data_IF_274220434381
#
_entry.id   IF_274220434381
#
_cell.length_a   1.000
_cell.length_b   1.000
_cell.length_c   1.000
_cell.angle_alpha   90.00
_cell.angle_beta   90.00
_cell.angle_gamma   90.00
#
_symmetry.space_group_name_H-M   'P 1'
#
loop_
_entity.id
_entity.type
_entity.pdbx_description
1 polymer ?
#
# COMPACT_ATOMS: atom_id res chain seq x y z
N UNK A 1 -1.07 3.54 -11.18
CA UNK A 1 -0.27 3.36 -9.99
C UNK A 1 -1.31 4.50 -8.78
N UNK A 2 -1.99 3.83 -7.71
CA UNK A 2 -2.03 4.20 -6.71
C UNK A 2 -1.53 4.39 -4.98
N UNK A 3 -1.36 5.38 -4.88
CA UNK A 3 -0.62 5.71 -3.13
C UNK A 3 -1.80 5.71 -1.81
N UNK A 4 -1.44 5.58 -1.49
CA UNK A 4 -2.56 5.26 -0.06
C UNK A 4 -1.74 5.52 1.21
N UNK A 5 -2.43 6.66 2.25
CA UNK A 5 -1.94 6.27 3.67
C UNK A 5 -2.14 5.17 4.43
N UNK A 6 -1.45 4.53 4.78
CA UNK A 6 -1.66 3.60 5.66
C UNK A 6 -1.46 3.92 7.04
N UNK A 7 -2.86 3.50 7.76
CA UNK A 7 -2.54 4.11 9.69
C UNK A 7 -2.55 2.59 10.35
N UNK A 8 -1.23 2.70 11.21
CA UNK A 8 -0.43 1.76 11.90
C UNK A 8 -0.63 2.51 13.42
N UNK A 9 -1.17 1.73 14.60
CA UNK A 9 -1.24 1.61 16.02
C UNK A 9 -0.57 0.74 16.53
N UNK A 10 0.07 1.41 17.70
CA UNK A 10 1.04 1.19 18.22
C UNK A 10 0.20 0.21 19.54
N UNK A 11 -0.02 -0.88 19.77
CA UNK A 11 -0.43 -1.56 20.66
C UNK A 11 0.36 -1.42 22.62
N UNK A 12 -0.02 -0.82 22.98
CA UNK A 12 0.05 -0.90 24.23
C UNK A 12 -0.04 -2.11 24.76
N UNK A 13 0.27 -3.72 24.82
CA UNK A 13 0.11 -4.64 25.24
C UNK A 13 -0.03 -4.54 26.76
N UNK A 14 -1.35 -4.87 27.15
CA UNK A 14 -1.54 -5.72 28.57
C UNK A 14 -0.90 -6.39 28.70
N UNK A 15 -0.30 -7.24 30.29
CA UNK A 15 0.28 -8.64 30.25
C UNK A 15 -0.97 -9.04 30.38
N UNK A 16 -1.20 -9.92 29.22
CA UNK A 16 -1.98 -11.03 29.45
C UNK A 16 -1.32 -12.04 29.93
N UNK A 17 -1.56 -12.47 31.50
CA UNK A 17 -1.08 -13.92 32.04
C UNK A 17 -0.78 -15.16 31.34
N UNK A 18 -0.01 -15.47 30.51
CA UNK A 18 0.31 -16.66 30.31
C UNK A 18 0.80 -16.93 28.70
N UNK A 19 0.94 -15.58 28.29
CA UNK A 19 1.61 -15.89 26.95
C UNK A 19 2.82 -14.39 27.37
N UNK A 20 4.32 -14.97 27.42
CA UNK A 20 5.25 -13.79 26.90
C UNK A 20 5.21 -12.71 25.56
N UNK A 21 5.15 -11.38 26.23
CA UNK A 21 4.83 -10.26 25.00
C UNK A 21 6.31 -10.44 24.25
N UNK A 22 5.54 -10.54 22.92
CA UNK A 22 7.26 -10.22 22.28
C UNK A 22 7.18 -8.70 21.73
N UNK A 23 8.10 -8.15 22.59
CA UNK A 23 8.38 -6.41 22.91
C UNK A 23 8.32 -6.01 20.90
N UNK A 24 8.89 -6.74 20.54
CA UNK A 24 9.10 -6.13 19.04
C UNK A 24 7.34 -6.42 17.94
N UNK A 25 6.48 -6.53 18.55
CA UNK A 25 5.45 -7.04 17.98
C UNK A 25 3.72 -5.94 18.57
N UNK A 26 4.50 -4.70 18.41
CA UNK A 26 4.04 -3.84 19.21
C UNK A 26 2.64 -2.44 18.29
N UNK A 27 3.27 -2.87 16.74
CA UNK A 27 2.24 -2.07 15.37
C UNK A 27 1.20 -3.21 14.94
N UNK A 28 -0.04 -2.62 14.85
CA UNK A 28 -1.28 -3.10 14.18
C UNK A 28 -1.40 -2.50 12.74
N UNK A 29 -1.82 -3.17 11.56
CA UNK A 29 -2.49 -2.56 10.82
C UNK A 29 -3.57 -2.28 10.84
N UNK A 30 -3.88 -0.67 10.83
CA UNK A 30 -5.53 -0.78 11.01
C UNK A 30 -6.45 -0.38 9.73
N UNK A 31 -5.82 -0.38 8.69
CA UNK A 31 -6.32 0.48 7.53
C UNK A 31 -5.65 1.34 6.84
N UNK A 32 -6.60 2.37 5.48
CA UNK A 32 -5.83 3.06 5.07
C UNK A 32 -6.92 4.28 4.43
N UNK A 33 -5.89 5.10 3.85
CA UNK A 33 -7.14 6.28 2.53
C UNK A 33 -6.57 6.51 1.52
N UNK A 34 -6.85 6.26 0.58
CA UNK A 34 -7.02 6.19 -0.84
C UNK A 34 -7.60 7.68 -1.67
N UNK A 35 -6.93 8.40 -2.71
CA UNK A 35 -5.57 8.67 -2.88
C UNK A 35 -4.82 9.38 -1.48
N UNK A 36 -3.79 9.22 -1.65
CA UNK A 36 -2.50 9.93 -0.75
C UNK A 36 -2.73 11.18 -0.54
N UNK A 37 -3.18 12.34 0.14
CA UNK A 37 -2.99 13.37 0.35
C UNK A 37 -1.48 13.85 0.77
N UNK A 38 -0.76 14.06 0.28
CA UNK A 38 0.56 14.45 1.14
C UNK A 38 1.56 15.51 -0.02
N UNK A 39 2.25 16.29 0.69
CA UNK A 39 2.88 17.00 -0.41
C UNK A 39 4.26 15.94 -1.02
N UNK A 40 4.49 14.92 -0.45
CA UNK A 40 5.47 14.20 -1.00
C UNK A 40 4.56 13.14 -2.06
N UNK A 41 3.63 13.27 -2.31
CA UNK A 41 2.34 12.10 -2.90
C UNK A 41 3.28 11.46 -4.50
N UNK A 42 3.78 12.67 -5.07
CA UNK A 42 4.50 12.57 -6.38
C UNK A 42 5.99 11.77 -5.99
N UNK A 43 7.26 12.19 -5.25
CA UNK A 43 8.07 11.68 -4.64
C UNK A 43 7.91 9.86 -4.24
N UNK A 44 6.95 9.68 -3.37
CA UNK A 44 6.05 8.43 -3.04
C UNK A 44 5.59 7.61 -4.47
N UNK A 45 5.18 8.35 -5.51
CA UNK A 45 4.89 7.22 -7.09
C UNK A 45 6.39 6.81 -7.11
N UNK A 46 7.02 8.14 -7.79
CA UNK A 46 8.25 8.01 -8.18
C UNK A 46 8.92 6.88 -7.36
N UNK A 47 9.32 6.47 -5.90
CA UNK A 47 10.50 5.54 -5.36
C UNK A 47 9.37 4.63 -5.64
N UNK A 48 8.16 4.53 -5.70
CA UNK A 48 8.09 3.33 -5.62
C UNK A 48 8.28 2.40 -7.09
N UNK A 49 7.81 2.69 -8.24
CA UNK A 49 8.37 2.83 -9.22
C UNK A 49 9.82 2.58 -10.05
N UNK A 50 10.49 2.99 -9.21
CA UNK A 50 11.82 3.00 -8.71
C UNK A 50 12.46 1.35 -8.40
N UNK A 51 11.57 1.57 -6.95
CA UNK A 51 11.83 -0.19 -6.58
C UNK A 51 11.47 -1.31 -7.34
N UNK A 52 10.39 -1.16 -7.95
CA UNK A 52 9.54 -2.19 -8.97
C UNK A 52 10.77 -2.41 -10.15
N UNK A 53 11.05 -1.24 -10.73
CA UNK A 53 12.10 -1.72 -11.93
C UNK A 53 13.46 -2.17 -11.36
N UNK A 54 13.56 -2.34 -10.24
CA UNK A 54 15.23 -2.61 -9.36
C UNK A 54 15.04 -4.29 -9.29
N UNK A 55 13.72 -4.78 -9.60
CA UNK A 55 13.63 -6.24 -9.02
C UNK A 55 12.82 -6.87 -10.65
N UNK A 56 13.99 -7.84 -11.35
CA UNK A 56 13.42 -8.20 -11.88
C UNK A 56 12.09 -9.56 -12.32
N UNK A 57 11.30 -9.52 -12.95
CA UNK A 57 9.88 -10.14 -13.12
C UNK A 57 8.44 -10.22 -12.53
N UNK A 58 9.09 -9.09 -11.78
CA UNK A 58 7.87 -8.36 -11.18
C UNK A 58 6.36 -8.11 -11.87
N UNK A 59 5.15 -8.74 -11.67
CA UNK A 59 4.35 -8.48 -12.53
C UNK A 59 3.08 -8.70 -12.28
N UNK A 60 1.63 -7.88 -12.73
CA UNK A 60 0.73 -7.60 -11.88
C UNK A 60 0.72 -6.62 -10.43
N UNK A 61 -0.07 -6.78 -9.81
CA UNK A 61 -0.49 -5.71 -8.93
C UNK A 61 0.76 -6.06 -7.66
N UNK A 62 1.50 -4.97 -7.47
CA UNK A 62 2.50 -5.11 -6.62
C UNK A 62 2.04 -4.07 -5.52
N UNK A 63 2.20 -4.47 -3.74
CA UNK A 63 2.41 -3.22 -2.91
C UNK A 63 3.62 -2.96 -3.20
N UNK A 64 3.72 -1.28 -2.57
CA UNK A 64 5.06 -0.77 -2.03
C UNK A 64 4.64 -0.41 -0.93
N UNK A 65 5.15 -0.70 0.12
CA UNK A 65 5.05 -0.30 1.48
C UNK A 65 6.10 0.94 1.50
N UNK A 66 5.90 1.59 2.43
CA UNK A 66 6.90 2.99 2.53
C UNK A 66 6.67 4.05 4.12
N UNK A 67 7.99 4.72 4.32
CA UNK A 67 7.75 5.41 5.03
C UNK A 67 7.97 7.30 4.50
N UNK A 68 7.07 7.90 4.71
CA UNK A 68 7.29 9.72 4.24
C UNK A 68 7.85 10.09 5.27
N UNK A 69 8.77 10.65 5.15
CA UNK A 69 9.70 11.90 6.20
C UNK A 69 9.26 13.08 6.41
N UNK A 70 9.51 13.74 6.48
CA UNK A 70 9.31 15.55 6.06
C UNK A 70 10.14 15.53 4.87
N UNK A 71 11.14 14.90 4.18
CA UNK A 71 11.33 15.53 3.09
C UNK A 71 11.49 14.42 1.65
N UNK A 72 11.63 13.08 1.85
CA UNK A 72 11.97 11.56 1.82
C UNK A 72 10.66 10.53 1.60
N UNK A 73 10.72 9.66 0.83
CA UNK A 73 9.70 8.60 0.63
C UNK A 73 10.81 7.59 0.71
N UNK A 74 10.55 6.48 1.98
CA UNK A 74 11.72 5.39 2.14
C UNK A 74 11.11 4.16 1.81
N UNK A 75 11.50 3.17 0.97
CA UNK A 75 10.81 2.24 0.73
C UNK A 75 11.26 1.06 1.79
N UNK A 76 10.26 0.08 2.31
CA UNK A 76 10.52 -0.71 3.67
C UNK A 76 10.33 -2.15 2.76
N UNK A 77 9.23 -1.93 2.07
CA UNK A 77 8.73 -3.36 1.51
C UNK A 77 7.98 -3.57 0.30
N UNK A 78 8.66 -4.50 -0.29
CA UNK A 78 8.02 -4.91 -1.53
C UNK A 78 7.16 -6.38 -2.00
N UNK A 79 5.36 -6.09 -1.84
CA UNK A 79 4.26 -7.21 -1.74
C UNK A 79 4.00 -7.40 -3.12
N UNK A 80 4.56 -8.48 -4.03
CA UNK A 80 4.78 -8.68 -5.12
C UNK A 80 3.29 -9.60 -5.32
N UNK A 81 2.42 -9.32 -4.37
CA UNK A 81 0.93 -9.62 -4.27
C UNK A 81 -0.40 -8.94 -3.66
N UNK A 82 -1.71 -9.32 -3.85
CA UNK A 82 -2.45 -8.38 -3.29
C UNK A 82 -2.31 -8.12 -1.52
N UNK A 83 -2.32 -6.68 -1.39
CA UNK A 83 -2.06 -6.37 -0.10
C UNK A 83 -3.55 -5.92 -0.02
N UNK A 84 -4.04 -5.15 1.60
CA UNK A 84 -5.25 -5.26 1.90
C UNK A 84 -5.80 -3.59 1.57
N UNK A 85 -4.59 -3.09 0.88
CA UNK A 85 -4.26 -1.60 0.23
C UNK A 85 -5.65 -1.84 -1.31
N UNK A 86 -5.77 -2.88 -1.72
CA UNK A 86 -6.51 -3.38 -2.51
C UNK A 86 -8.18 -2.62 -2.44
N UNK A 87 -8.52 -2.68 -0.91
CA UNK A 87 -9.53 -2.36 -0.78
C UNK A 87 -10.16 -1.04 -1.15
N UNK A 88 -9.04 -0.23 -0.46
CA UNK A 88 -9.34 0.85 -1.11
C UNK A 88 -9.39 1.55 -2.45
N UNK A 89 -8.42 1.26 -2.89
CA UNK A 89 -8.25 1.30 -4.45
C UNK A 89 -9.10 0.84 -5.31
N UNK A 90 -9.45 -0.43 -5.31
CA UNK A 90 -10.93 -0.61 -5.97
C UNK A 90 -12.12 0.23 -5.60
N UNK A 91 -12.11 0.60 -4.12
CA UNK A 91 -13.14 1.70 -4.29
C UNK A 91 -13.00 2.96 -4.94
N UNK A 92 -11.79 3.36 -4.90
CA UNK A 92 -11.53 4.95 -5.67
C UNK A 92 -11.45 4.87 -6.91
N UNK A 93 -11.93 3.70 -7.86
CA UNK A 93 -11.34 3.73 -9.32
C UNK A 93 -12.82 3.47 -9.56
N UNK A 94 -13.46 3.90 -10.76
CA UNK A 94 -14.08 2.95 -11.36
C UNK A 94 -13.63 1.31 -12.25
N UNK A 95 -13.13 1.73 -12.39
CA UNK A 95 -11.88 0.15 -13.20
C UNK A 95 -12.27 -0.90 -12.41
N UNK A 96 -11.96 -2.07 -12.91
CA UNK A 96 -11.70 -3.91 -12.42
C UNK A 96 -10.67 -3.40 -12.04
N UNK A 97 -10.05 -3.10 -11.03
CA UNK A 97 -8.43 -3.09 -10.63
C UNK A 97 -7.86 -4.72 -10.55
N UNK A 98 -8.82 -6.05 -10.35
CA UNK A 98 -8.70 -7.15 -10.60
C UNK A 98 -7.80 -7.67 -11.67
N UNK A 99 -9.08 -7.04 -12.73
CA UNK A 99 -9.14 -7.29 -14.61
C UNK A 99 -7.62 -6.68 -14.89
N UNK A 100 -7.07 -5.64 -14.51
CA UNK A 100 -5.83 -4.71 -14.74
C UNK A 100 -4.77 -5.28 -14.08
N UNK A 101 -4.79 -5.76 -12.99
CA UNK A 101 -3.98 -6.80 -12.67
C UNK A 101 -3.46 -8.25 -13.47
N UNK A 102 -4.73 -8.73 -13.80
CA UNK A 102 -4.34 -9.75 -14.72
C UNK A 102 -4.17 -9.36 -16.13
N UNK A 103 -4.32 -8.22 -16.47
CA UNK A 103 -3.60 -7.74 -17.80
C UNK A 103 -2.21 -7.45 -17.49
N UNK A 104 -2.20 -6.68 -16.70
CA UNK A 104 -0.84 -6.67 -16.15
C UNK A 104 0.19 -8.04 -16.33
N UNK A 105 0.01 -8.86 -15.41
CA UNK A 105 0.47 -10.53 -15.45
C UNK A 105 0.87 -10.31 -17.00
N UNK A 106 0.18 -10.51 -17.85
CA UNK A 106 0.06 -10.54 -19.60
C UNK A 106 0.85 -9.49 -20.44
N UNK A 107 1.73 -8.53 -20.01
CA UNK A 107 2.09 -7.49 -20.33
C UNK A 107 1.59 -6.20 -20.59
N UNK A 108 -0.27 -5.92 -20.65
CA UNK A 108 -0.72 -5.16 -20.36
C UNK A 108 -1.02 -3.91 -19.59
N UNK A 109 0.11 -3.25 -19.45
CA UNK A 109 0.01 -2.27 -18.55
C UNK A 109 -1.68 -1.34 -18.20
N UNK A 110 -1.88 -0.97 -17.71
CA UNK A 110 -3.18 0.06 -17.87
C UNK A 110 -2.59 1.49 -17.86
N UNK A 111 -3.33 2.38 -18.70
CA UNK A 111 -3.21 4.01 -18.78
C UNK A 111 -3.86 4.34 -17.40
N UNK A 112 -2.64 5.30 -16.61
CA UNK A 112 -3.43 5.17 -14.82
C UNK A 112 -4.86 6.10 -14.84
N UNK A 113 -4.98 5.38 -13.99
CA UNK A 113 -6.90 5.62 -14.16
C UNK A 113 -6.93 6.64 -12.91
N UNK A 114 -7.77 7.66 -13.23
CA UNK A 114 -7.63 8.72 -12.50
C UNK A 114 -8.65 7.87 -11.06
N UNK A 115 -8.82 8.68 -9.78
CA UNK A 115 -9.37 8.71 -8.25
C UNK A 115 -10.72 9.21 -9.04
N UNK A 116 -11.48 8.78 -8.43
CA UNK A 116 -13.13 9.20 -8.71
C UNK A 116 -13.69 9.73 -7.33
N UNK A 117 -13.13 9.09 -5.90
CA UNK A 117 -13.51 9.35 -4.84
C UNK A 117 -12.28 9.23 -3.63
N UNK A 118 -12.34 9.82 -2.86
CA UNK A 118 -11.42 9.43 -1.78
C UNK A 118 -12.12 8.73 -0.81
N UNK A 119 -11.67 7.62 -0.39
CA UNK A 119 -12.14 6.36 0.56
C UNK A 119 -11.28 6.14 1.82
N UNK A 120 -11.63 5.77 2.91
CA UNK A 120 -11.22 5.49 3.97
C UNK A 120 -11.75 3.97 4.17
N UNK A 121 -10.67 2.68 4.61
CA UNK A 121 -11.01 1.39 4.14
C UNK A 121 -10.01 1.05 5.87
N UNK A 122 -10.62 -0.05 6.39
CA UNK A 122 -10.02 -1.06 7.65
C UNK A 122 -9.69 -1.74 7.35
N UNK A 123 -8.61 -3.03 7.75
CA UNK A 123 -8.49 -3.57 8.08
C UNK A 123 -9.22 -4.43 8.79
N UNK A 124 -9.86 -5.84 8.52
CA UNK A 124 -10.87 -6.46 10.11
C UNK A 124 -9.78 -7.42 10.42
#
# INVERSE_FOLDING_TARGET
>A
LAVNAQFVRSSQAPERRGRAAVPWLRFCYQGGKTPLDHPLAERAVETALCACRAIQGLRGYIGVDMVLTESEAVVIEVNPRLTTAYLGVRAALDENVAALALAACAGALPTRPPARRRVRFTAA
#
